data_IF_113096622419
#
_entry.id   IF_113096622419
#
_cell.length_a   1.000
_cell.length_b   1.000
_cell.length_c   1.000
_cell.angle_alpha   90.00
_cell.angle_beta   90.00
_cell.angle_gamma   90.00
#
_symmetry.space_group_name_H-M   'P 1'
#
loop_
_entity.id
_entity.type
_entity.pdbx_description
1 polymer ?
#
# COMPACT_ATOMS: atom_id res chain seq x y z
N UNK A 1 -19.10 13.64 -20.15
CA UNK A 1 -17.94 13.66 -19.57
C UNK A 1 -16.36 12.60 -20.38
N UNK A 2 -17.01 11.57 -21.18
CA UNK A 2 -16.10 10.95 -21.84
C UNK A 2 -15.23 11.43 -22.98
N UNK A 3 -15.96 12.48 -23.59
CA UNK A 3 -15.29 13.32 -24.74
C UNK A 3 -14.29 14.35 -24.12
N UNK A 4 -14.46 14.93 -23.26
CA UNK A 4 -13.65 15.89 -22.56
C UNK A 4 -12.27 15.21 -21.92
N UNK A 5 -12.42 14.13 -21.54
CA UNK A 5 -11.14 12.83 -20.85
C UNK A 5 -10.63 12.31 -22.35
N UNK A 6 -11.02 12.10 -23.26
CA UNK A 6 -10.39 11.79 -24.68
C UNK A 6 -9.39 12.90 -25.21
N UNK A 7 -9.86 14.32 -25.10
CA UNK A 7 -9.15 15.54 -25.27
C UNK A 7 -7.86 15.58 -24.93
N UNK A 8 -8.03 15.58 -23.11
CA UNK A 8 -7.23 15.94 -22.24
C UNK A 8 -5.86 14.78 -22.42
N UNK A 9 -6.86 13.58 -22.96
CA UNK A 9 -5.60 12.13 -23.57
C UNK A 9 -4.57 12.70 -24.29
N UNK A 10 -4.78 13.74 -25.47
CA UNK A 10 -4.31 13.80 -26.57
C UNK A 10 -3.21 15.01 -25.92
N UNK A 11 -3.50 16.31 -25.33
CA UNK A 11 -2.91 17.31 -24.68
C UNK A 11 -1.72 17.07 -23.99
N UNK A 12 -1.58 15.67 -22.83
CA UNK A 12 -0.20 15.95 -21.80
C UNK A 12 -0.84 14.36 -21.25
N UNK A 13 0.53 13.30 -21.93
CA UNK A 13 -0.16 11.59 -21.33
C UNK A 13 0.50 11.77 -19.81
N UNK A 14 1.23 12.49 -19.24
CA UNK A 14 1.65 12.83 -18.31
C UNK A 14 1.10 13.60 -16.91
N UNK A 15 0.55 14.34 -17.38
CA UNK A 15 -0.62 14.91 -15.90
C UNK A 15 -1.64 14.14 -14.82
N UNK A 16 -0.67 14.07 -13.83
CA UNK A 16 -1.52 13.68 -12.53
C UNK A 16 -2.59 13.89 -12.31
N UNK A 17 -3.06 14.83 -12.42
CA UNK A 17 -4.45 15.41 -12.02
C UNK A 17 -5.58 14.59 -13.18
N UNK A 18 -4.73 14.24 -14.34
CA UNK A 18 -5.49 13.58 -15.06
C UNK A 18 -5.59 11.73 -14.95
N UNK A 19 -4.47 11.51 -14.54
CA UNK A 19 -4.86 10.03 -13.66
C UNK A 19 -5.41 9.93 -12.34
N UNK A 20 -5.20 10.90 -11.33
CA UNK A 20 -6.44 11.20 -10.20
C UNK A 20 -7.83 10.92 -11.15
N UNK A 21 -8.08 11.87 -11.73
CA UNK A 21 -8.89 11.91 -12.45
C UNK A 21 -9.86 10.92 -12.99
N UNK A 22 -8.94 9.88 -13.71
CA UNK A 22 -9.78 8.42 -14.62
C UNK A 22 -9.35 7.63 -13.92
N UNK A 23 -8.45 7.72 -12.42
CA UNK A 23 -9.08 6.41 -11.29
C UNK A 23 -10.10 6.82 -10.84
N UNK A 24 -10.56 7.60 -10.43
CA UNK A 24 -12.25 8.12 -9.71
C UNK A 24 -13.22 7.56 -10.56
N UNK A 25 -12.78 7.40 -12.05
CA UNK A 25 -13.88 7.35 -13.35
C UNK A 25 -14.07 6.09 -13.14
N UNK A 26 -12.71 4.98 -12.87
CA UNK A 26 -12.54 3.57 -12.62
C UNK A 26 -13.41 3.30 -11.48
N UNK A 27 -13.10 3.91 -10.71
CA UNK A 27 -13.52 3.36 -9.17
C UNK A 27 -15.18 3.44 -9.44
N UNK A 28 -16.02 4.40 -9.60
CA UNK A 28 -17.45 4.84 -9.98
C UNK A 28 -17.93 3.50 -10.92
N UNK A 29 -16.98 3.21 -11.91
CA UNK A 29 -17.03 1.90 -12.64
C UNK A 29 -16.89 0.56 -11.79
N UNK A 30 -16.71 0.54 -10.82
CA UNK A 30 -15.92 -1.06 -10.17
C UNK A 30 -14.76 -1.54 -10.90
N UNK A 31 -14.17 -0.49 -11.99
CA UNK A 31 -13.05 -1.18 -12.41
C UNK A 31 -11.89 -0.90 -11.11
N UNK A 32 -11.59 -1.52 -10.67
CA UNK A 32 -10.86 -1.03 -9.45
C UNK A 32 -8.91 -1.97 -9.70
N UNK A 33 -8.77 -2.42 -10.28
CA UNK A 33 -7.28 -2.83 -10.96
C UNK A 33 -7.39 -1.78 -12.28
N UNK A 34 -8.00 -1.04 -12.51
CA UNK A 34 -7.41 0.25 -13.55
C UNK A 34 -7.57 1.28 -12.86
N UNK A 35 -8.03 1.39 -11.76
CA UNK A 35 -8.09 2.44 -11.21
C UNK A 35 -6.94 2.52 -10.43
N UNK A 36 -6.35 1.27 -9.62
CA UNK A 36 -5.08 1.35 -8.76
C UNK A 36 -3.63 1.73 -9.74
N UNK A 37 -4.13 0.84 -11.04
CA UNK A 37 -3.33 1.08 -11.85
C UNK A 37 -2.75 2.29 -12.66
N UNK A 38 -3.58 3.09 -12.69
CA UNK A 38 -3.82 4.53 -13.46
C UNK A 38 -3.47 5.47 -11.82
N UNK A 39 -3.37 5.27 -10.85
CA UNK A 39 -2.59 5.98 -9.99
C UNK A 39 -1.52 5.46 -9.46
N UNK A 40 -1.02 4.42 -9.71
CA UNK A 40 0.21 3.72 -9.78
C UNK A 40 1.14 4.28 -10.43
N UNK A 41 0.88 4.75 -11.92
CA UNK A 41 1.37 5.05 -12.70
C UNK A 41 2.37 6.31 -12.76
N UNK A 42 2.17 7.37 -11.75
CA UNK A 42 2.38 8.55 -11.68
C UNK A 42 3.51 8.74 -9.80
N UNK A 43 3.42 7.33 -9.82
CA UNK A 43 4.10 7.58 -8.37
C UNK A 43 3.44 7.64 -7.56
N UNK A 44 2.84 6.78 -6.42
CA UNK A 44 1.75 7.20 -4.94
C UNK A 44 2.63 8.03 -4.55
N UNK A 45 4.01 8.80 -4.54
CA UNK A 45 4.23 9.50 -2.94
C UNK A 45 4.00 11.31 -3.54
N UNK A 46 2.96 11.93 -4.60
CA UNK A 46 2.79 12.55 -5.21
C UNK A 46 0.93 12.67 -4.79
N UNK A 47 0.20 11.85 -4.09
CA UNK A 47 -1.14 11.54 -4.22
C UNK A 47 -1.30 11.70 -2.57
N UNK A 48 -3.11 12.39 -2.67
CA UNK A 48 -3.04 12.92 -1.61
C UNK A 48 -3.63 11.61 -0.47
N UNK A 49 -4.08 11.59 0.26
CA UNK A 49 -4.24 10.64 1.42
C UNK A 49 -6.17 9.95 1.32
N UNK A 50 -6.55 10.82 0.22
CA UNK A 50 -8.16 10.63 -0.70
C UNK A 50 -8.21 9.69 -1.36
N UNK A 51 -7.09 10.07 -2.13
CA UNK A 51 -6.89 9.15 -3.55
C UNK A 51 -6.26 7.27 -2.98
N UNK A 52 -5.15 7.95 -2.15
CA UNK A 52 -4.67 6.74 -1.55
C UNK A 52 -5.68 5.61 -0.82
N UNK A 53 -6.47 6.61 0.10
CA UNK A 53 -8.08 5.68 0.53
C UNK A 53 -8.69 4.89 -0.33
N UNK A 54 -8.62 5.54 -1.74
CA UNK A 54 -9.89 4.73 -2.53
C UNK A 54 -8.65 3.63 -3.44
N UNK A 55 -6.97 3.53 -3.93
CA UNK A 55 -6.64 2.49 -3.94
C UNK A 55 -6.37 1.54 -2.72
N UNK A 56 -6.62 1.79 -1.54
CA UNK A 56 -6.81 1.17 -0.26
C UNK A 56 -8.46 -0.15 -0.34
N UNK A 57 -9.36 0.85 -0.75
CA UNK A 57 -11.01 0.12 -0.99
C UNK A 57 -10.78 -1.09 -2.06
N UNK A 58 -9.65 -0.24 -3.47
CA UNK A 58 -9.93 -1.00 -4.83
C UNK A 58 -9.06 -2.37 -4.01
N UNK A 59 -7.85 -2.16 -3.55
CA UNK A 59 -7.22 -3.91 -3.75
C UNK A 59 -8.15 -4.60 -2.31
N UNK A 60 -8.12 -4.14 -1.45
CA UNK A 60 -9.79 -4.94 -0.73
C UNK A 60 -10.89 -5.59 -1.51
N UNK A 61 -11.32 -4.79 -2.38
CA UNK A 61 -11.82 -5.24 -3.51
C UNK A 61 -11.36 -6.80 -4.16
N UNK A 62 -10.04 -6.06 -4.71
CA UNK A 62 -9.26 -7.58 -5.13
C UNK A 62 -8.96 -8.50 -4.52
N UNK A 63 -9.32 -9.07 -3.32
CA UNK A 63 -8.90 -9.56 -2.27
C UNK A 63 -7.18 -9.22 -2.05
N UNK A 64 -6.82 -8.18 -2.61
CA UNK A 64 -5.14 -7.88 -2.71
C UNK A 64 -4.90 -7.02 -0.64
N UNK A 65 -5.78 -8.16 0.27
CA UNK A 65 -5.78 -7.26 2.00
C UNK A 65 -4.47 -6.92 2.31
N UNK A 66 -3.59 -7.59 2.15
CA UNK A 66 -2.08 -7.10 3.05
C UNK A 66 -1.33 -6.11 2.25
N UNK A 67 -1.45 -6.05 0.43
CA UNK A 67 -1.29 -4.95 0.12
C UNK A 67 -1.86 -3.82 0.60
N UNK A 68 -3.47 -3.73 0.76
CA UNK A 68 -4.23 -2.69 1.06
C UNK A 68 -3.78 -1.72 2.91
N UNK A 69 -3.01 -3.10 3.80
CA UNK A 69 -2.96 -2.91 4.84
C UNK A 69 -1.17 -2.22 4.79
N UNK A 70 -0.43 -2.47 3.76
CA UNK A 70 0.74 -1.88 3.34
C UNK A 70 0.59 -0.15 2.92
N UNK A 71 -0.05 -0.32 2.00
CA UNK A 71 -0.81 1.23 1.42
C UNK A 71 -0.79 2.04 2.72
N UNK A 72 -1.54 1.18 3.64
CA UNK A 72 -1.99 2.13 4.89
C UNK A 72 -1.09 2.84 5.71
N UNK A 73 0.40 2.44 5.76
CA UNK A 73 1.48 3.22 6.02
C UNK A 73 1.91 4.08 5.53
N UNK A 74 1.28 4.44 3.98
CA UNK A 74 1.70 5.27 2.95
C UNK A 74 0.90 6.49 3.59
N UNK A 75 -0.34 6.29 4.00
CA UNK A 75 -1.34 7.24 4.05
C UNK A 75 -0.98 7.89 5.37
N UNK A 76 -0.53 7.24 6.67
CA UNK A 76 -0.35 8.03 7.67
C UNK A 76 0.71 8.77 7.73
N UNK A 77 1.77 8.58 6.66
CA UNK A 77 2.65 9.89 6.75
C UNK A 77 3.56 9.38 7.76
N UNK A 78 4.73 10.43 7.37
CA UNK A 78 6.42 10.52 8.54
C UNK A 78 6.11 10.78 9.89
N UNK A 79 4.64 11.03 10.13
CA UNK A 79 4.32 12.27 11.22
C UNK A 79 4.33 11.07 12.47
N UNK A 80 5.03 11.48 13.67
CA UNK A 80 5.66 10.54 14.67
C UNK A 80 4.52 10.33 15.68
N UNK A 81 3.86 11.57 15.22
CA UNK A 81 2.51 11.45 16.06
C UNK A 81 1.44 10.61 15.53
N UNK A 82 1.26 10.35 14.66
CA UNK A 82 0.64 9.75 13.81
C UNK A 82 0.45 8.09 14.15
N UNK A 83 1.21 7.40 14.61
CA UNK A 83 1.81 6.31 15.03
C UNK A 83 0.72 5.12 15.16
N UNK A 84 0.80 3.89 14.80
CA UNK A 84 -0.56 3.27 14.57
C UNK A 84 -1.01 2.82 13.39
N UNK A 85 -1.93 1.87 13.63
CA UNK A 85 -2.46 1.25 12.78
C UNK A 85 -4.09 1.99 12.99
N UNK A 86 -5.22 2.20 12.31
CA UNK A 86 -6.29 2.61 12.81
C UNK A 86 -7.04 1.40 13.18
N UNK A 87 -8.21 1.10 13.95
CA UNK A 87 -9.06 0.25 14.37
C UNK A 87 -9.49 -0.66 12.90
N UNK A 88 -9.60 0.10 12.15
CA UNK A 88 -10.78 -0.61 10.96
C UNK A 88 -9.79 -1.29 9.89
N UNK A 89 -8.46 -0.89 9.83
CA UNK A 89 -7.16 -1.84 9.24
C UNK A 89 -7.12 -3.23 10.11
N UNK A 90 -6.80 -2.89 11.52
CA UNK A 90 -6.99 -4.30 12.71
C UNK A 90 -7.97 -5.57 12.22
N UNK A 91 -8.67 -4.25 12.37
CA UNK A 91 -10.39 -5.35 12.14
C UNK A 91 -10.25 -6.06 10.87
N UNK A 92 -9.95 -5.80 9.59
CA UNK A 92 -9.36 -5.79 8.38
C UNK A 92 -8.76 -6.85 8.17
N UNK A 93 -7.40 -6.77 8.68
CA UNK A 93 -6.23 -8.19 9.10
C UNK A 93 -6.87 -8.86 9.64
N UNK A 94 -7.44 -9.25 11.02
CA UNK A 94 -8.34 -9.62 11.43
C UNK A 94 -8.97 -10.92 10.72
N UNK A 95 -10.05 -10.35 10.00
CA UNK A 95 -10.72 -11.05 9.04
C UNK A 95 -10.34 -11.72 8.07
N UNK A 96 -9.34 -11.16 7.43
CA UNK A 96 -8.26 -11.57 6.35
C UNK A 96 -8.60 -12.95 6.30
N UNK A 97 -8.80 -14.08 5.37
CA UNK A 97 -8.81 -15.49 4.71
C UNK A 97 -7.03 -15.52 4.60
N UNK A 98 -5.77 -15.29 5.66
CA UNK A 98 -4.82 -15.66 5.46
C UNK A 98 -4.25 -14.24 5.10
N UNK A 99 -2.77 -14.12 5.46
CA UNK A 99 -1.72 -12.98 5.19
C UNK A 99 -1.05 -13.41 3.74
N UNK A 100 -0.79 -12.58 2.58
CA UNK A 100 -0.72 -13.12 1.82
C UNK A 100 1.45 -12.55 1.60
N UNK A 101 1.95 -13.72 1.49
CA UNK A 101 3.19 -13.69 1.86
C UNK A 101 3.82 -12.96 1.15
N UNK A 102 3.85 -12.39 -0.35
CA UNK A 102 3.95 -11.49 -1.62
C UNK A 102 4.44 -10.25 -0.46
N UNK A 103 3.69 -10.03 0.16
CA UNK A 103 3.00 -8.05 0.48
C UNK A 103 3.92 -8.17 2.05
N UNK A 104 4.11 -9.28 2.80
CA UNK A 104 5.42 -9.22 4.12
C UNK A 104 6.18 -8.50 4.46
N UNK A 105 7.44 -8.44 3.44
CA UNK A 105 8.25 -7.71 3.50
C UNK A 105 8.45 -6.10 3.11
N UNK A 106 7.54 -5.65 2.73
CA UNK A 106 6.93 -3.96 2.40
C UNK A 106 6.14 -3.32 3.67
N UNK A 107 6.38 -3.83 4.74
CA UNK A 107 6.02 -3.31 6.47
C UNK A 107 7.43 -2.32 6.92
N UNK A 108 7.61 -1.06 7.19
CA UNK A 108 8.48 -0.70 7.58
C UNK A 108 8.07 -0.15 9.54
N UNK A 109 6.77 0.07 9.48
CA UNK A 109 6.66 0.40 10.79
C UNK A 109 6.48 -1.06 11.74
N UNK A 110 6.95 -0.63 13.08
CA UNK A 110 7.02 -1.47 13.82
C UNK A 110 5.53 -2.39 13.97
N UNK A 111 4.86 -1.31 14.02
CA UNK A 111 3.35 -1.63 14.91
C UNK A 111 2.66 -2.33 13.79
N UNK A 112 2.86 -2.20 12.68
CA UNK A 112 1.68 -3.15 11.42
C UNK A 112 2.69 -4.67 11.53
N UNK A 113 3.90 -4.62 11.62
CA UNK A 113 4.94 -5.63 11.45
C UNK A 113 4.30 -7.14 12.70
N UNK A 114 4.41 -6.10 13.93
CA UNK A 114 3.66 -6.91 15.42
C UNK A 114 2.51 -6.93 15.23
N UNK A 115 1.59 -6.02 14.80
CA UNK A 115 0.24 -7.00 14.11
C UNK A 115 -0.01 -7.82 13.06
N UNK A 116 0.99 -7.95 12.18
CA UNK A 116 0.96 -9.00 11.29
C UNK A 116 1.33 -10.30 11.89
N UNK A 117 2.56 -10.31 12.86
CA UNK A 117 3.16 -11.10 13.72
C UNK A 117 1.60 -11.74 14.64
N UNK A 118 1.15 -11.19 15.29
CA UNK A 118 0.16 -11.55 16.18
C UNK A 118 -1.18 -12.45 15.37
N UNK A 119 -1.74 -11.78 14.47
CA UNK A 119 -2.34 -12.38 13.47
C UNK A 119 -2.31 -13.73 12.59
N UNK A 120 -0.78 -14.10 12.22
CA UNK A 120 -0.12 -15.12 11.70
C UNK A 120 0.04 -16.20 13.05
N UNK A 121 0.43 -15.45 14.15
CA UNK A 121 0.74 -16.55 15.75
C UNK A 121 -1.38 -17.27 15.68
N UNK A 122 -1.84 -16.48 16.12
CA UNK A 122 -3.53 -16.52 16.13
C UNK A 122 -4.53 -17.42 14.77
N UNK A 123 -3.49 -17.68 14.24
CA UNK A 123 -3.99 -18.07 13.03
C UNK A 123 -2.92 -19.58 12.77
N UNK A 124 -1.44 -20.10 13.17
CA UNK A 124 -1.14 -20.97 13.35
C UNK A 124 -0.47 -20.82 12.18
N UNK A 125 0.05 -19.30 10.95
CA UNK A 125 0.58 -19.47 9.69
C UNK A 125 2.09 -19.20 10.64
N UNK A 126 2.76 -20.20 10.68
CA UNK A 126 4.39 -20.42 11.46
C UNK A 126 5.20 -19.93 10.40
N UNK A 127 5.19 -20.10 9.06
CA UNK A 127 6.04 -19.70 8.02
C UNK A 127 5.92 -17.94 7.80
N UNK A 128 4.66 -17.71 7.95
CA UNK A 128 4.76 -16.61 7.78
C UNK A 128 5.28 -15.68 9.10
N UNK A 129 4.95 -15.66 10.28
CA UNK A 129 5.45 -15.88 11.50
C UNK A 129 6.70 -15.72 11.75
N UNK A 130 7.42 -16.43 10.94
CA UNK A 130 8.80 -16.81 10.82
C UNK A 130 9.29 -15.44 10.09
N UNK A 131 8.37 -15.74 8.92
CA UNK A 131 9.13 -14.15 8.04
C UNK A 131 9.20 -13.01 8.30
N UNK A 132 8.14 -12.93 9.31
CA UNK A 132 7.86 -11.37 9.88
C UNK A 132 8.96 -10.84 11.06
N UNK A 133 8.90 -12.19 12.05
CA UNK A 133 9.89 -12.08 12.82
C UNK A 133 11.05 -11.75 12.00
N UNK A 134 12.14 -12.37 11.13
CA UNK A 134 13.02 -12.33 10.64
C UNK A 134 13.11 -11.00 10.28
N UNK A 135 11.93 -10.32 9.47
CA UNK A 135 11.92 -8.99 8.93
C UNK A 135 12.26 -7.69 10.17
N UNK A 136 11.76 -8.00 11.47
CA UNK A 136 11.63 -7.13 12.11
C UNK A 136 13.05 -7.39 12.77
N UNK A 137 14.79 -8.36 12.81
CA UNK A 137 15.59 -8.47 13.07
C UNK A 137 16.10 -7.65 12.11
N UNK A 138 16.12 -7.05 10.85
CA UNK A 138 17.23 -6.28 9.93
C UNK A 138 17.40 -5.21 10.91
N UNK A 139 19.12 -4.90 10.26
CA UNK A 139 19.28 -4.00 10.64
C UNK A 139 18.75 -2.57 10.68
N UNK A 140 18.07 -2.44 9.51
CA UNK A 140 17.41 -1.53 8.90
C UNK A 140 16.01 -0.60 9.40
N UNK A 141 15.47 -1.37 10.17
CA UNK A 141 14.21 -1.68 11.29
C UNK A 141 14.97 -1.20 12.50
N UNK A 142 15.85 -1.60 12.67
CA UNK A 142 16.55 -0.54 14.07
C UNK A 142 16.19 0.83 14.73
N UNK A 143 15.40 1.39 16.03
CA UNK A 143 14.38 2.30 15.75
C UNK A 143 15.81 3.11 16.47
N UNK A 144 16.93 2.67 16.47
CA UNK A 144 18.04 3.70 17.02
C UNK A 144 18.70 3.93 16.12
N UNK A 145 18.59 3.41 15.09
CA UNK A 145 18.71 4.59 13.52
C UNK A 145 19.01 5.86 13.24
N UNK A 146 19.81 6.42 13.05
CA UNK A 146 19.83 7.66 12.42
C UNK A 146 18.46 8.22 11.78
N UNK A 147 17.99 9.63 11.91
CA UNK A 147 16.81 9.46 11.24
C UNK A 147 16.73 9.74 9.81
N UNK A 148 17.69 10.01 9.33
CA UNK A 148 18.17 10.09 7.97
C UNK A 148 18.18 8.59 7.26
N UNK A 149 18.28 7.36 7.77
CA UNK A 149 18.65 6.25 7.59
C UNK A 149 17.38 5.11 7.82
N UNK A 150 16.70 5.91 8.39
CA UNK A 150 14.98 5.35 8.52
C UNK A 150 14.54 5.95 7.78
N UNK A 151 14.52 7.07 7.51
CA UNK A 151 13.95 7.98 6.06
C UNK A 151 14.55 6.92 4.48
N UNK A 152 15.70 6.97 4.55
CA UNK A 152 15.83 6.59 3.35
C UNK A 152 15.34 4.65 3.14
N UNK A 153 15.43 4.15 3.88
CA UNK A 153 15.08 2.81 4.31
C UNK A 153 13.50 2.78 4.00
N UNK A 154 12.43 3.64 4.62
CA UNK A 154 11.23 3.89 4.31
C UNK A 154 11.14 4.15 3.17
N UNK A 155 11.99 5.02 2.51
CA UNK A 155 11.78 5.50 0.69
C UNK A 155 11.88 4.32 0.16
N UNK A 156 12.91 3.49 0.42
CA UNK A 156 13.36 2.27 -0.57
C UNK A 156 12.23 1.67 -0.63
N UNK A 157 11.61 1.08 0.79
CA UNK A 157 10.36 0.09 0.68
C UNK A 157 9.83 0.50 0.02
N UNK A 158 8.56 1.88 0.35
CA UNK A 158 8.28 2.50 -0.33
C UNK A 158 7.97 2.50 -2.13
N UNK A 159 8.89 2.66 -2.49
CA UNK A 159 9.47 2.49 -3.91
C UNK A 159 8.88 1.12 -4.35
N UNK A 160 9.90 0.05 -3.68
CA UNK A 160 9.68 -1.23 -3.83
C UNK A 160 8.28 -1.65 -4.48
N UNK A 161 7.71 -1.17 -2.89
CA UNK A 161 6.17 -2.11 -2.64
C UNK A 161 5.56 -1.31 -3.31
N UNK A 162 5.37 -0.02 -4.57
CA UNK A 162 4.72 0.36 -5.50
C UNK A 162 5.17 0.16 -6.56
N UNK A 163 6.21 -0.32 -6.85
CA UNK A 163 6.99 -1.08 -8.27
C UNK A 163 6.23 -2.30 -8.41
N UNK A 164 6.22 -2.89 -7.50
CA UNK A 164 6.52 -4.64 -7.58
C UNK A 164 4.66 -5.02 -7.28
N UNK A 165 4.10 -3.82 -6.67
CA UNK A 165 2.42 -3.71 -6.89
C UNK A 165 1.26 -3.51 -7.90
N UNK A 166 2.53 -2.41 -8.35
CA UNK A 166 2.22 -2.09 -10.29
C UNK A 166 2.21 -3.60 -11.31
N UNK A 167 3.55 -4.23 -11.09
CA UNK A 167 3.73 -5.14 -11.67
C UNK A 167 2.90 -6.99 -11.22
N UNK A 168 2.55 -6.34 -10.21
CA UNK A 168 1.49 -7.65 -10.10
C UNK A 168 -0.04 -6.83 -10.27
N UNK A 169 -0.56 -6.17 -10.15
CA UNK A 169 -1.57 -5.98 -11.34
C UNK A 169 -1.78 -6.31 -12.95
N UNK A 170 -0.70 -5.57 -13.34
CA UNK A 170 -0.44 -6.14 -14.39
C UNK A 170 -1.02 -7.18 -14.94
N UNK A 171 -0.70 -8.31 -13.89
CA UNK A 171 -0.49 -9.81 -14.92
C UNK A 171 -1.42 -10.01 -14.16
N UNK A 172 -2.12 -9.99 -13.61
CA UNK A 172 -3.87 -10.76 -12.67
C UNK A 172 -4.93 -10.47 -13.86
#
# INVERSE_FOLDING_TARGET
MDRLVSRVIQLDPQDVMFDALMGDLYYDRAKYKECVLHVLKNKPIVFSDVVLKKCMNCLEALGQHTASVAMHQITVGDDPSSGGFDKKVFNNVNHLNGLQDEWLPYFWDMCYVELLIHVAHQRGEVEKERMLLSHLQRNEMNMNNSAALRKQFTESLKEEFIEKLYLRLLIL
#
